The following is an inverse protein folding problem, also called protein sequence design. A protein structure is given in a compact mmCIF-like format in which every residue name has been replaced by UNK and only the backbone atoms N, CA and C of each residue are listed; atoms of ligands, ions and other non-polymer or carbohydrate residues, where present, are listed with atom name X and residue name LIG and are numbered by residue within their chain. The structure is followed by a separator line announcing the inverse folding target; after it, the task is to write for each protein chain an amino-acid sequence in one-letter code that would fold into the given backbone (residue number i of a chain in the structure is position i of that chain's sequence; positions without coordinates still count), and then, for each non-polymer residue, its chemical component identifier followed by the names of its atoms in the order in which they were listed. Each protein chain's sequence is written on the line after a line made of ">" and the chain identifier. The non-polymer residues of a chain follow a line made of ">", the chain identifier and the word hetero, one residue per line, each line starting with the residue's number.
data_IF_555421626468
#
_entry.id   IF_555421626468
#
_cell.length_a   1.000
_cell.length_b   1.000
_cell.length_c   1.000
_cell.angle_alpha   90.00
_cell.angle_beta   90.00
_cell.angle_gamma   90.00
#
_symmetry.space_group_name_H-M   'P 1'
#
loop_
_entity.id
_entity.type
_entity.pdbx_description
1 polymer ?
#
# COMPACT_ATOMS: atom_id res chain seq x y z
N UNK A 1 -16.92 16.46 3.20
CA UNK A 1 -15.62 16.06 2.96
C UNK A 1 -15.18 14.64 4.05
N UNK A 2 -14.53 13.94 3.53
CA UNK A 2 -14.36 12.55 4.65
C UNK A 2 -13.39 12.40 4.94
N UNK A 3 -13.13 12.76 6.59
CA UNK A 3 -11.77 12.51 7.10
C UNK A 3 -11.54 11.36 6.99
N UNK A 4 -9.60 10.88 7.21
CA UNK A 4 -9.76 9.25 6.94
C UNK A 4 -9.82 9.06 8.64
N UNK A 5 -10.09 7.59 8.78
CA UNK A 5 -9.92 6.88 9.87
C UNK A 5 -8.18 7.32 10.66
N UNK A 6 -8.43 6.80 12.23
CA UNK A 6 -7.32 7.28 12.58
C UNK A 6 -6.21 6.31 12.07
N UNK A 7 -6.97 4.86 12.09
CA UNK A 7 -6.43 3.62 11.42
C UNK A 7 -5.64 3.57 9.70
N UNK A 8 -6.41 4.26 9.06
CA UNK A 8 -6.23 4.59 8.18
C UNK A 8 -4.81 5.51 8.07
N UNK A 9 -5.13 6.96 8.46
CA UNK A 9 -3.89 7.91 8.75
C UNK A 9 -2.83 6.81 9.03
N UNK A 10 -2.48 6.28 10.26
CA UNK A 10 -1.39 5.56 10.77
C UNK A 10 -0.35 4.82 9.23
N UNK A 11 -1.61 4.21 8.20
CA UNK A 11 -0.91 3.59 6.87
C UNK A 11 -0.47 4.33 6.30
N UNK A 12 -1.30 5.92 6.26
CA UNK A 12 -0.34 6.95 5.70
C UNK A 12 1.17 7.23 5.89
N UNK A 13 1.36 7.19 7.74
CA UNK A 13 2.17 7.92 8.20
C UNK A 13 3.18 6.93 8.04
N UNK A 14 3.29 5.44 8.04
CA UNK A 14 4.05 4.38 7.93
C UNK A 14 4.60 3.96 6.18
N UNK A 15 3.52 4.52 5.26
CA UNK A 15 3.98 4.45 3.48
C UNK A 15 4.87 5.74 3.66
N UNK A 16 4.85 6.53 4.02
CA UNK A 16 5.15 7.78 3.73
C UNK A 16 6.54 8.34 4.23
N UNK A 17 6.91 7.20 6.18
CA UNK A 17 8.43 7.13 6.10
C UNK A 17 9.66 6.14 6.02
N UNK A 18 8.59 5.17 5.47
CA UNK A 18 9.07 4.14 4.36
C UNK A 18 9.92 4.27 3.51
N UNK A 19 8.92 4.81 2.63
CA UNK A 19 9.21 5.45 1.15
C UNK A 19 10.84 6.58 1.52
N UNK A 20 10.33 7.57 2.24
CA UNK A 20 11.33 8.63 2.60
C UNK A 20 13.27 8.21 3.24
N UNK A 21 12.80 6.70 4.02
CA UNK A 21 14.12 6.04 4.85
C UNK A 21 14.31 5.44 3.91
N UNK A 22 13.61 4.62 2.17
CA UNK A 22 14.62 4.08 1.30
C UNK A 22 14.75 4.83 0.17
N UNK A 23 14.19 5.72 0.19
CA UNK A 23 14.71 7.12 -1.24
C UNK A 23 13.94 6.47 -2.49
N UNK A 24 12.86 5.23 -2.19
CA UNK A 24 11.95 5.28 -3.67
C UNK A 24 11.13 6.11 -3.80
N UNK A 25 10.90 5.89 -5.09
CA UNK A 25 9.56 6.13 -5.81
C UNK A 25 7.77 6.40 -5.73
N UNK A 26 7.76 4.85 -4.60
CA UNK A 26 6.65 4.87 -4.18
C UNK A 26 7.25 4.43 -2.21
N UNK A 27 5.83 4.71 -1.95
CA UNK A 27 5.64 4.22 -0.55
C UNK A 27 4.21 3.46 -0.23
N UNK A 28 3.67 2.16 0.81
CA UNK A 28 2.71 1.89 0.73
C UNK A 28 2.74 1.10 2.33
N UNK A 29 1.83 0.89 2.49
CA UNK A 29 1.28 0.41 3.61
C UNK A 29 -0.10 -0.66 3.68
N UNK A 30 -0.08 -1.58 3.87
CA UNK A 30 -1.19 -1.66 4.18
C UNK A 30 -1.54 -2.59 5.78
N UNK A 31 -3.16 -2.99 5.98
CA UNK A 31 -3.80 -3.48 7.48
C UNK A 31 -3.92 -4.83 7.23
N UNK A 32 -3.55 -5.45 7.60
CA UNK A 32 -4.28 -7.37 7.58
C UNK A 32 -5.58 -7.48 8.17
N UNK A 33 -5.97 -8.18 8.05
CA UNK A 33 -7.36 -8.84 8.55
C UNK A 33 -7.55 -8.79 10.47
N UNK A 34 -6.20 -9.38 11.02
CA UNK A 34 -5.64 -9.24 12.37
C UNK A 34 -5.44 -7.77 12.68
N UNK A 35 -5.41 -6.70 12.16
CA UNK A 35 -4.57 -5.49 12.67
C UNK A 35 -3.47 -5.46 12.51
N UNK A 36 -2.63 -6.24 11.87
CA UNK A 36 -1.27 -6.04 11.83
C UNK A 36 -1.17 -5.12 10.31
N UNK A 37 0.51 -4.21 10.48
CA UNK A 37 0.35 -3.44 9.26
C UNK A 37 1.69 -3.90 9.02
N UNK A 38 1.76 -3.60 7.20
CA UNK A 38 2.77 -4.21 7.23
C UNK A 38 3.01 -2.59 6.03
N UNK A 39 4.53 -2.20 6.04
CA UNK A 39 5.21 -1.09 5.00
C UNK A 39 6.25 -1.01 4.07
N UNK A 40 6.16 -0.61 3.29
CA UNK A 40 6.87 -1.22 1.95
C UNK A 40 7.18 0.30 1.27
N UNK A 41 8.26 -0.24 0.13
CA UNK A 41 8.66 0.79 -0.60
C UNK A 41 8.87 0.10 -1.61
N UNK A 42 8.79 0.88 -3.37
CA UNK A 42 9.50 0.40 -4.20
C UNK A 42 11.46 -0.56 -4.20
N UNK A 43 10.95 -1.59 -4.71
CA UNK A 43 12.38 -1.75 -4.86
C UNK A 43 12.88 -2.37 -6.34
N UNK A 44 14.45 -1.66 -6.66
CA UNK A 44 14.49 -1.08 -8.21
C UNK A 44 16.01 -1.33 -8.42
N UNK A 45 15.95 -3.27 -8.40
CA UNK A 45 16.89 -3.30 -8.12
C UNK A 45 17.47 -3.92 -9.77
N UNK A 46 18.37 -4.43 -10.66
CA UNK A 46 18.65 -4.87 -11.83
C UNK A 46 18.01 -5.88 -12.29
N UNK A 47 18.12 -7.21 -11.26
CA UNK A 47 17.15 -8.33 -11.19
C UNK A 47 15.60 -8.68 -10.07
N UNK A 48 15.22 -7.49 -9.64
CA UNK A 48 14.18 -7.70 -8.56
C UNK A 48 13.78 -6.50 -8.63
N UNK A 49 12.45 -6.51 -9.56
CA UNK A 49 11.92 -4.86 -9.93
C UNK A 49 10.42 -5.36 -9.18
N UNK A 50 9.62 -4.61 -8.18
CA UNK A 50 8.67 -4.85 -7.52
C UNK A 50 7.99 -3.57 -6.90
N UNK A 51 7.02 -3.30 -7.26
CA UNK A 51 6.12 -1.84 -6.56
C UNK A 51 6.01 -2.08 -5.36
N UNK A 52 5.91 -0.99 -4.25
CA UNK A 52 5.86 -0.69 -3.02
C UNK A 52 4.84 -2.17 -2.68
N UNK A 53 3.37 -1.82 -3.40
CA UNK A 53 2.32 -2.40 -3.38
C UNK A 53 2.54 -3.89 -3.11
N UNK A 54 3.57 -3.96 -4.21
CA UNK A 54 3.70 -5.50 -4.28
C UNK A 54 4.17 -6.11 -3.65
N UNK A 55 5.43 -5.18 -2.68
CA UNK A 55 6.26 -5.28 -1.50
C UNK A 55 5.86 -5.21 -0.28
N UNK A 56 4.68 -4.68 0.09
CA UNK A 56 3.78 -5.15 0.96
C UNK A 56 3.06 -5.85 0.98
N UNK A 57 2.26 -6.49 -0.37
CA UNK A 57 1.32 -7.71 -0.21
C UNK A 57 2.38 -8.70 0.00
N UNK A 58 3.45 -8.93 -0.42
CA UNK A 58 4.51 -10.43 -0.24
C UNK A 58 4.74 -10.47 0.89
N UNK A 59 5.17 -9.29 1.61
CA UNK A 59 5.45 -9.53 3.18
C UNK A 59 4.19 -10.20 3.55
N UNK A 60 3.02 -9.44 4.02
CA UNK A 60 1.77 -10.24 4.43
C UNK A 60 1.60 -11.55 3.82
N UNK A 61 1.46 -11.71 2.90
CA UNK A 61 1.75 -13.61 2.32
C UNK A 61 2.02 -14.23 2.84
N UNK A 62 3.90 -13.82 2.94
CA UNK A 62 5.18 -14.60 3.60
C UNK A 62 4.61 -14.78 5.28
N UNK A 63 4.09 -13.42 5.59
CA UNK A 63 3.64 -13.76 7.20
C UNK A 63 2.62 -14.92 7.38
N UNK A 64 1.47 -15.39 6.36
CA UNK A 64 0.58 -16.37 6.57
C UNK A 64 -0.59 -14.88 7.22
N UNK A 65 -1.10 -13.95 6.32
CA UNK A 65 -1.90 -13.40 6.54
C UNK A 65 -3.23 -13.72 5.86
N UNK A 66 -4.74 -13.28 6.00
CA UNK A 66 -5.51 -13.91 5.45
C UNK A 66 -6.11 -13.09 4.34
N UNK A 67 -5.57 -11.73 4.43
CA UNK A 67 -6.67 -11.28 3.59
C UNK A 67 -6.02 -9.67 4.18
N UNK A 68 -6.39 -8.44 3.18
CA UNK A 68 -6.61 -6.79 3.90
C UNK A 68 -7.60 -5.86 4.25
N UNK A 69 -7.45 -5.82 4.57
CA UNK A 69 -8.66 -4.62 5.24
C UNK A 69 -8.33 -3.16 4.86
N UNK A 70 -7.38 -2.67 4.35
CA UNK A 70 -7.17 -1.13 3.31
C UNK A 70 -5.78 -1.39 3.27
N UNK A 71 -5.64 -0.86 2.01
CA UNK A 71 -4.36 -0.23 0.98
C UNK A 71 -3.58 1.03 1.13
N UNK A 72 -3.03 1.30 1.73
CA UNK A 72 -2.52 3.13 1.35
C UNK A 72 -1.37 2.58 0.05
N UNK A 73 -1.29 3.72 -1.18
CA UNK A 73 -0.32 4.02 -1.73
C UNK A 73 -0.19 5.16 -1.90
N UNK A 74 1.38 5.72 -1.53
CA UNK A 74 1.72 7.00 -2.17
C UNK A 74 2.78 6.86 -3.21
N UNK A 75 2.34 8.06 -4.58
CA UNK A 75 3.08 7.50 -5.18
C UNK A 75 3.06 9.20 -6.19
N UNK A 76 3.75 9.39 -6.87
CA UNK A 76 3.66 10.58 -7.80
C UNK A 76 2.47 10.39 -9.29
N UNK A 77 2.33 9.05 -9.47
CA UNK A 77 1.91 8.36 -10.65
C UNK A 77 0.26 8.27 -10.53
N UNK A 78 -0.64 7.79 -11.10
CA UNK A 78 -1.95 7.61 -11.05
C UNK A 78 -1.60 6.05 -10.34
N UNK A 79 -3.05 5.53 -9.58
CA UNK A 79 -3.33 3.62 -9.13
C UNK A 79 -2.87 2.64 -10.30
N UNK A 80 -1.95 2.06 -10.08
CA UNK A 80 -1.55 1.07 -11.24
C UNK A 80 -2.94 0.15 -11.27
N UNK A 81 -3.41 -0.58 -12.09
CA UNK A 81 -4.00 -1.87 -12.76
C UNK A 81 -3.88 -2.94 -11.61
N UNK A 82 -2.25 -2.95 -12.45
CA UNK A 82 -1.37 -3.86 -11.81
C UNK A 82 -1.67 -4.10 -10.04
N UNK A 83 -1.17 -2.95 -9.57
CA UNK A 83 -1.36 -3.07 -8.19
C UNK A 83 -2.69 -3.19 -7.52
N UNK A 84 -3.57 -3.44 -8.50
CA UNK A 84 -5.23 -3.02 -7.80
C UNK A 84 -5.40 -4.71 -8.01
N UNK A 85 -4.80 -5.64 -8.94
CA UNK A 85 -4.84 -6.44 -9.06
C UNK A 85 -4.12 -7.32 -8.33
N UNK A 86 -3.06 -7.12 -7.84
CA UNK A 86 -2.26 -7.58 -7.02
C UNK A 86 -2.79 -8.14 -5.50
N UNK A 87 -3.37 -7.20 -4.94
CA UNK A 87 -4.42 -6.81 -3.78
C UNK A 87 -5.88 -7.85 -3.85
N UNK A 88 -6.27 -7.43 -5.29
CA UNK A 88 -7.17 -8.95 -5.55
C UNK A 88 -7.18 -9.74 -5.20
N UNK A 89 -6.38 -10.23 -5.90
CA UNK A 89 -5.67 -12.17 -6.04
C UNK A 89 -5.87 -12.67 -4.66
N UNK A 90 -4.68 -11.17 -3.50
CA UNK A 90 -5.18 -11.89 -2.20
C UNK A 90 -5.96 -11.55 -1.83
N UNK A 91 -6.78 -10.48 -1.50
CA UNK A 91 -7.69 -9.99 -0.45
C UNK A 91 -9.28 -10.13 -0.88
N UNK A 92 -9.30 -10.54 -2.45
CA UNK A 92 -10.73 -10.18 -3.06
C UNK A 92 -11.02 -8.76 -3.29
N UNK A 93 -12.01 -8.82 -3.92
CA UNK A 93 -12.97 -7.81 -4.52
C UNK A 93 -13.50 -6.63 -3.08
N UNK A 94 -13.68 -5.28 -3.40
CA UNK A 94 -14.21 -4.17 -2.16
C UNK A 94 -12.72 -4.52 -1.42
N UNK A 95 -11.84 -4.39 -1.28
CA UNK A 95 -10.49 -3.69 -0.62
C UNK A 95 -10.18 -1.91 -0.35
N UNK A 96 -10.38 -0.99 -0.12
CA UNK A 96 -10.20 -0.02 -0.22
C UNK A 96 -8.67 0.46 -0.62
N UNK A 97 -9.07 0.66 -1.59
CA UNK A 97 -7.00 1.09 -1.82
C UNK A 97 -7.17 2.66 -1.81
N UNK A 98 -6.09 3.46 -1.02
CA UNK A 98 -5.99 4.18 -1.12
C UNK A 98 -4.45 5.51 -1.32
N UNK A 99 -4.75 5.93 -2.63
CA UNK A 99 -3.85 6.87 -3.27
C UNK A 99 -3.23 8.15 -3.00
N UNK A 100 -2.28 8.36 -2.90
CA UNK A 100 -1.71 9.87 -2.02
C UNK A 100 -0.87 10.31 -2.84
N UNK A 101 -0.25 11.47 -2.70
CA UNK A 101 0.64 11.85 -2.98
C UNK A 101 2.20 11.70 -2.59
N UNK A 102 3.39 11.50 -2.86
CA UNK A 102 4.35 11.13 -1.86
C UNK A 102 4.32 11.74 -0.38
N UNK A 103 3.72 13.21 -0.60
CA UNK A 103 4.04 13.83 0.99
C UNK A 103 3.11 13.17 1.61
N UNK A 104 1.82 12.37 1.35
CA UNK A 104 1.28 11.61 2.10
C UNK A 104 -0.08 12.47 2.03
N UNK A 105 -0.74 13.17 0.68
CA UNK A 105 -2.05 13.96 0.79
C UNK A 105 -2.88 12.81 -0.40
N UNK A 106 -4.04 12.17 0.45
CA UNK A 106 -4.55 11.38 -0.03
C UNK A 106 -5.66 11.91 -1.06
N UNK A 107 -5.85 11.18 -2.50
CA UNK A 107 -6.41 11.99 -3.34
C UNK A 107 -7.50 11.05 -3.44
N UNK A 108 -7.86 9.72 -4.29
CA UNK A 108 -8.60 9.26 -4.88
C UNK A 108 -8.51 8.15 -3.66
N UNK A 109 -9.77 7.34 -3.28
CA UNK A 109 -9.46 5.68 -3.05
C UNK A 109 -10.52 5.02 -4.11
N UNK A 110 -9.98 3.77 -4.63
CA UNK A 110 -10.58 2.74 -5.09
C UNK A 110 -10.77 1.32 -4.76
N UNK A 111 -11.65 0.72 -4.79
CA UNK A 111 -12.40 -0.46 -4.33
C UNK A 111 -10.83 -1.72 -5.37
N UNK A 112 -10.82 -2.37 -4.93
CA UNK A 112 -10.47 -4.03 -6.08
C UNK A 112 -11.46 -4.73 -6.34
#
# INVERSE_FOLDING_TARGET
>A
MTSLSAEDNKLVVLARATRARAGAAEGAALRDLDGRTYAAATVDLPSLQVSAVGVAVGMAVASGAKGVEAVVVLTGAELSSDDLEVVRDFAGAGVPVLRGTPAGKIEETRAT
#
